data_IF_711375703484
#
_entry.id   IF_711375703484
#
_cell.length_a   1.000
_cell.length_b   1.000
_cell.length_c   1.000
_cell.angle_alpha   90.00
_cell.angle_beta   90.00
_cell.angle_gamma   90.00
#
_symmetry.space_group_name_H-M   'P 1'
#
loop_
_entity.id
_entity.type
_entity.pdbx_description
1 polymer ?
#
# COMPACT_ATOMS: atom_id res chain seq x y z
N UNK A 1 -5.97 19.75 -2.26
CA UNK A 1 -5.03 19.11 -1.58
C UNK A 1 -5.08 18.95 -0.15
N UNK A 2 -5.27 20.41 0.28
CA UNK A 2 -6.37 20.04 2.15
C UNK A 2 -7.29 19.65 2.19
N UNK A 3 -8.56 19.57 1.50
CA UNK A 3 -9.72 19.00 1.61
C UNK A 3 -9.51 17.34 1.21
N UNK A 4 -8.78 16.41 0.57
CA UNK A 4 -8.77 15.21 0.09
C UNK A 4 -7.78 14.67 1.44
N UNK A 5 -7.00 15.30 1.71
CA UNK A 5 -6.44 15.02 3.11
C UNK A 5 -6.93 14.90 4.43
N UNK A 6 -8.11 15.75 4.66
CA UNK A 6 -8.81 15.79 5.71
C UNK A 6 -10.15 14.38 5.51
N UNK A 7 -10.19 13.76 4.52
CA UNK A 7 -11.17 12.87 4.43
C UNK A 7 -10.29 11.47 4.78
N UNK A 8 -8.76 11.44 4.45
CA UNK A 8 -7.82 10.45 4.67
C UNK A 8 -7.05 10.56 5.78
N UNK A 9 -7.20 11.82 6.48
CA UNK A 9 -6.59 11.82 8.02
C UNK A 9 -6.05 10.65 9.01
N UNK A 10 -7.53 9.95 9.36
CA UNK A 10 -7.75 8.85 9.85
C UNK A 10 -6.80 7.77 9.51
N UNK A 11 -6.29 7.71 8.39
CA UNK A 11 -5.74 6.79 7.93
C UNK A 11 -3.88 6.91 7.83
N UNK A 12 -3.48 8.12 8.26
CA UNK A 12 -2.13 8.93 8.27
C UNK A 12 -1.43 7.45 9.31
N UNK A 13 -1.49 6.63 8.21
CA UNK A 13 -0.08 5.67 9.29
C UNK A 13 1.09 5.00 8.11
N UNK A 14 1.40 5.85 6.86
CA UNK A 14 3.07 5.57 6.16
C UNK A 14 2.50 6.69 4.68
N UNK A 15 3.60 7.20 4.53
CA UNK A 15 3.38 7.83 3.30
C UNK A 15 2.74 7.25 2.09
N UNK A 16 3.07 6.25 2.02
CA UNK A 16 2.40 4.99 0.89
C UNK A 16 1.36 5.41 1.20
N UNK A 17 0.16 5.08 2.53
CA UNK A 17 -1.21 4.62 2.49
C UNK A 17 -1.76 6.41 2.24
N UNK A 18 -1.19 7.52 2.72
CA UNK A 18 -1.83 8.78 2.70
C UNK A 18 -1.00 9.11 1.16
N UNK A 19 -0.32 8.45 0.23
CA UNK A 19 -0.22 9.17 -1.93
C UNK A 19 -1.18 8.19 -2.06
N UNK A 20 -1.93 7.46 -1.56
CA UNK A 20 -2.73 6.25 -2.48
C UNK A 20 -4.17 6.37 -1.58
N UNK A 21 -4.44 7.00 -0.63
CA UNK A 21 -5.42 7.67 0.08
C UNK A 21 -5.90 8.79 -0.66
N UNK A 22 -5.06 9.47 -0.97
CA UNK A 22 -5.57 10.73 -1.97
C UNK A 22 -6.17 10.63 -2.98
N UNK A 23 -5.51 9.55 -4.16
CA UNK A 23 -6.51 9.65 -5.28
C UNK A 23 -7.64 8.86 -5.31
N UNK A 24 -7.61 7.90 -4.29
CA UNK A 24 -8.94 6.92 -3.90
C UNK A 24 -9.57 7.98 -3.29
N UNK A 25 -9.74 8.87 -2.81
CA UNK A 25 -10.38 9.60 -2.35
C UNK A 25 -11.39 10.56 -3.45
N UNK A 26 -10.27 11.25 -4.36
CA UNK A 26 -10.90 11.38 -5.68
C UNK A 26 -11.55 11.19 -6.44
N UNK A 27 -10.91 9.77 -6.95
CA UNK A 27 -11.71 8.67 -7.70
C UNK A 27 -13.03 8.60 -7.44
N UNK A 28 -13.17 8.13 -5.47
CA UNK A 28 -14.67 8.33 -5.11
C UNK A 28 -15.19 9.50 -5.45
N UNK A 29 -14.90 10.59 -4.91
CA UNK A 29 -15.83 11.85 -5.33
C UNK A 29 -15.97 11.87 -7.07
N UNK A 30 -15.56 11.51 -7.91
CA UNK A 30 -15.88 11.53 -9.18
C UNK A 30 -16.96 9.79 -10.03
N UNK A 31 -17.01 9.34 -9.42
CA UNK A 31 -17.41 7.87 -9.15
C UNK A 31 -19.01 8.17 -8.33
N UNK A 32 -19.18 8.95 -7.20
CA UNK A 32 -20.04 9.26 -6.77
C UNK A 32 -20.83 10.19 -7.74
N UNK A 33 -19.93 11.47 -8.48
CA UNK A 33 -20.81 12.35 -9.49
C UNK A 33 -21.57 11.40 -10.80
N UNK A 34 -21.44 9.90 -10.95
CA UNK A 34 -22.10 9.32 -11.91
C UNK A 34 -23.33 8.74 -11.38
N UNK A 35 -23.40 8.90 -9.52
CA UNK A 35 -24.53 8.40 -9.85
C UNK A 35 -24.16 7.01 -8.65
N UNK A 36 -22.99 6.47 -9.13
CA UNK A 36 -22.84 4.85 -8.66
C UNK A 36 -22.71 4.80 -7.07
N UNK A 37 -23.39 3.80 -6.75
CA UNK A 37 -23.45 3.78 -4.75
C UNK A 37 -22.60 2.89 -4.12
N UNK A 38 -21.64 1.87 -5.33
CA UNK A 38 -21.34 0.63 -4.36
C UNK A 38 -20.32 0.54 -5.99
N UNK A 39 -19.25 0.16 -5.29
CA UNK A 39 -17.81 -0.60 -6.29
C UNK A 39 -17.69 -1.63 -6.00
N UNK A 40 -17.14 -2.44 -6.60
CA UNK A 40 -15.94 -3.69 -6.41
C UNK A 40 -14.47 -3.43 -6.64
N UNK A 41 -13.90 -3.81 -5.33
CA UNK A 41 -12.29 -3.62 -4.70
C UNK A 41 -11.84 -4.38 -5.10
N UNK A 42 -10.51 -4.37 -5.72
CA UNK A 42 -9.45 -5.71 -5.87
C UNK A 42 -8.47 -5.79 -4.43
N UNK A 43 -9.06 -5.24 -3.03
CA UNK A 43 -8.25 -5.40 -1.81
C UNK A 43 -8.37 -6.49 -1.58
N UNK A 44 -7.46 -7.32 -1.08
CA UNK A 44 -7.06 -8.56 -0.43
C UNK A 44 -5.98 -9.00 -1.54
N UNK A 45 -5.99 -8.91 -2.67
CA UNK A 45 -5.74 -9.52 -3.63
C UNK A 45 -4.24 -10.09 -3.37
N UNK A 46 -3.13 -9.07 -2.94
CA UNK A 46 -2.05 -8.68 -2.89
C UNK A 46 -1.60 -9.11 -1.83
N UNK A 47 -2.43 -9.81 -0.74
CA UNK A 47 -2.22 -10.16 0.81
C UNK A 47 -2.27 -11.78 0.32
N UNK A 48 -3.65 -12.21 -0.24
CA UNK A 48 -3.77 -13.80 -0.59
C UNK A 48 -2.80 -14.28 -1.22
N UNK A 49 -2.40 -13.47 -2.67
CA UNK A 49 -1.40 -14.34 -3.52
C UNK A 49 -0.26 -13.76 -3.73
N UNK A 50 0.36 -12.87 -2.29
CA UNK A 50 1.66 -12.75 -2.68
C UNK A 50 1.96 -11.68 -4.09
N UNK A 51 1.45 -10.54 -3.56
CA UNK A 51 0.95 -9.44 -4.98
C UNK A 51 2.04 -8.35 -4.83
N UNK A 52 2.89 -8.22 -3.46
CA UNK A 52 3.99 -7.05 -3.43
C UNK A 52 5.12 -7.71 -3.74
N UNK A 53 5.81 -6.45 -4.90
CA UNK A 53 6.86 -7.19 -4.68
C UNK A 53 8.06 -7.26 -4.31
N UNK A 54 7.79 -7.45 -2.99
CA UNK A 54 8.95 -7.88 -2.07
C UNK A 54 8.67 -9.39 -1.84
N UNK A 55 7.29 -9.89 -2.07
CA UNK A 55 7.21 -11.05 -1.73
C UNK A 55 8.26 -12.51 -3.05
N UNK A 56 8.85 -11.74 -4.28
CA UNK A 56 9.97 -12.16 -4.89
C UNK A 56 11.12 -12.62 -4.03
N UNK A 57 11.49 -12.02 -2.63
CA UNK A 57 12.66 -12.10 -1.62
C UNK A 57 12.36 -13.29 -0.98
N UNK A 58 10.85 -13.85 -0.96
CA UNK A 58 10.85 -15.13 0.02
C UNK A 58 11.58 -16.02 -0.11
N UNK A 59 12.13 -16.42 1.15
CA UNK A 59 13.40 -17.35 0.81
C UNK A 59 13.08 -19.06 0.30
N UNK A 60 11.58 -19.50 1.16
CA UNK A 60 10.87 -20.58 1.30
C UNK A 60 9.24 -20.32 1.27
N UNK A 61 9.00 -21.48 0.85
CA UNK A 61 6.92 -21.49 0.69
C UNK A 61 6.42 -21.42 2.14
N UNK A 62 6.86 -21.61 3.19
CA UNK A 62 6.67 -21.83 4.62
C UNK A 62 6.63 -19.81 5.08
N UNK A 63 7.55 -19.12 4.72
CA UNK A 63 8.08 -17.94 5.13
C UNK A 63 6.81 -16.88 4.46
N UNK A 64 6.77 -17.31 3.28
CA UNK A 64 5.96 -16.66 1.60
C UNK A 64 4.47 -17.17 2.21
N UNK A 65 3.91 -17.63 3.10
CA UNK A 65 2.48 -18.37 4.11
C UNK A 65 2.31 -17.42 5.00
N UNK A 66 3.23 -17.61 5.71
CA UNK A 66 3.17 -16.89 6.95
C UNK A 66 3.05 -15.48 6.92
N UNK A 67 3.16 -15.08 6.02
CA UNK A 67 3.79 -13.54 5.35
C UNK A 67 2.44 -12.88 5.16
N UNK A 68 1.50 -13.66 4.20
CA UNK A 68 0.39 -13.70 3.73
C UNK A 68 -0.52 -13.53 4.88
N UNK A 69 -0.30 -15.21 5.81
CA UNK A 69 -1.31 -14.82 7.01
C UNK A 69 -1.05 -13.20 7.39
N UNK A 70 0.25 -12.98 7.85
CA UNK A 70 0.19 -11.49 8.46
C UNK A 70 -0.68 -10.61 8.20
N UNK A 71 0.17 -10.41 6.93
CA UNK A 71 -0.99 -9.37 6.34
C UNK A 71 -2.34 -9.40 5.84
N UNK A 72 -2.81 -10.49 5.74
CA UNK A 72 -4.18 -10.73 5.86
C UNK A 72 -5.17 -9.94 7.81
N UNK A 73 -4.34 -10.61 8.00
CA UNK A 73 -5.11 -10.29 10.01
C UNK A 73 -4.75 -8.78 10.32
N UNK A 74 -3.55 -8.34 9.13
CA UNK A 74 -3.59 -6.62 9.64
C UNK A 74 -4.04 -5.86 8.90
N UNK A 75 -4.59 -6.85 7.44
CA UNK A 75 -5.23 -5.45 6.58
C UNK A 75 -5.77 -4.34 7.16
N UNK A 76 -6.88 -4.61 7.52
CA UNK A 76 -8.09 -3.74 8.59
C UNK A 76 -7.87 -2.43 8.93
N UNK A 77 -5.70 -2.36 9.35
CA UNK A 77 -5.23 -1.26 9.85
C UNK A 77 -4.38 -0.71 8.62
N UNK A 78 -4.71 -1.05 7.43
CA UNK A 78 -4.69 -0.40 6.06
C UNK A 78 -5.03 -0.39 4.99
N UNK A 79 -4.83 -1.17 4.15
CA UNK A 79 -5.62 -0.56 2.44
C UNK A 79 -6.93 -1.07 2.95
N UNK A 80 -7.44 -2.08 3.67
CA UNK A 80 -8.92 -1.66 3.78
C UNK A 80 -9.39 -0.45 4.53
N UNK A 81 -9.13 -0.17 5.43
CA UNK A 81 -9.37 1.38 6.21
C UNK A 81 -9.00 2.10 5.04
N UNK A 82 -8.21 2.35 4.47
CA UNK A 82 -7.57 3.46 3.44
C UNK A 82 -8.72 3.38 2.43
N UNK A 83 -9.31 2.13 1.92
CA UNK A 83 -10.32 2.03 0.78
C UNK A 83 -11.36 2.37 1.19
N UNK A 84 -11.44 1.54 2.64
CA UNK A 84 -13.42 2.34 3.34
C UNK A 84 -13.26 3.93 3.63
N UNK A 85 -12.71 4.39 4.08
CA UNK A 85 -12.41 5.35 4.91
C UNK A 85 -12.35 6.61 2.86
N UNK A 86 -11.99 6.57 2.18
CA UNK A 86 -12.05 6.73 0.83
C UNK A 86 -12.63 7.12 0.21
N UNK A 87 -13.69 5.80 -0.02
CA UNK A 87 -15.29 5.38 -0.30
C UNK A 87 -16.32 5.77 0.65
N UNK A 88 -15.92 6.02 1.56
CA UNK A 88 -17.43 6.32 2.87
C UNK A 88 -17.72 7.78 2.90
N UNK A 89 -16.43 8.40 2.48
CA UNK A 89 -16.27 9.84 2.81
C UNK A 89 -16.82 10.65 1.73
N UNK A 90 -17.24 9.60 0.63
CA UNK A 90 -18.32 10.05 -0.43
C UNK A 90 -20.22 9.19 -0.35
N UNK A 91 -19.60 8.20 0.54
CA UNK A 91 -21.24 7.59 0.67
C UNK A 91 -21.22 6.49 -0.52
N UNK A 92 -20.27 6.19 -0.76
CA UNK A 92 -20.07 4.71 -1.43
C UNK A 92 -19.90 3.37 -1.33
N UNK A 93 -20.40 2.60 -1.14
CA UNK A 93 -19.91 0.98 -0.45
C UNK A 93 -19.04 0.58 -1.25
N UNK A 94 -17.93 0.11 -0.42
CA UNK A 94 -16.71 -0.77 -1.20
C UNK A 94 -17.21 -2.16 -0.77
N UNK A 95 -17.20 -3.09 -1.87
CA UNK A 95 -17.16 -4.47 -1.46
C UNK A 95 -16.29 -5.50 -2.19
N UNK A 96 -15.80 -6.22 -1.55
CA UNK A 96 -13.57 -6.75 -1.54
C UNK A 96 -14.31 -8.35 -1.79
N UNK A 97 -14.57 -9.14 -2.99
CA UNK A 97 -14.67 -9.96 -3.18
C UNK A 97 -13.32 -11.05 -2.71
N UNK A 98 -12.15 -10.57 -2.86
CA UNK A 98 -11.19 -11.21 -2.21
C UNK A 98 -10.52 -11.63 -0.55
N UNK A 99 -11.66 -10.86 -0.13
CA UNK A 99 -11.48 -10.78 1.02
C UNK A 99 -13.33 -11.94 1.71
N UNK A 100 -14.11 -12.19 1.10
CA UNK A 100 -15.05 -12.58 1.04
C UNK A 100 -14.29 -14.39 1.95
N UNK A 101 -15.02 -14.61 3.25
CA UNK A 101 -14.69 -15.69 4.34
C UNK A 101 -14.36 -16.90 3.47
N UNK A 102 -15.52 -17.42 2.52
CA UNK A 102 -15.58 -18.54 2.10
C UNK A 102 -14.23 -18.45 0.51
N UNK A 103 -14.02 -17.64 0.18
CA UNK A 103 -12.96 -17.47 -1.05
C UNK A 103 -11.50 -17.18 0.03
N UNK A 104 -11.38 -16.81 1.25
CA UNK A 104 -10.36 -16.61 1.79
C UNK A 104 -9.99 -17.92 1.95
N UNK A 105 -10.81 -18.81 2.73
CA UNK A 105 -10.66 -20.36 3.07
C UNK A 105 -10.47 -21.09 2.02
N UNK A 106 -10.92 -20.73 0.77
CA UNK A 106 -10.52 -21.97 -0.40
C UNK A 106 -8.97 -21.69 -0.59
N UNK A 107 -8.26 -19.96 -1.05
CA UNK A 107 -7.40 -19.26 -1.55
C UNK A 107 -6.58 -19.74 -0.25
N UNK A 108 -6.63 -20.03 1.00
CA UNK A 108 -5.18 -19.78 1.64
C UNK A 108 -5.02 -21.28 2.04
N UNK A 109 -6.01 -22.05 1.91
CA UNK A 109 -5.34 -23.56 1.47
C UNK A 109 -4.83 -23.91 0.24
N UNK A 110 -4.60 -23.39 -0.68
CA UNK A 110 -3.81 -23.44 -1.50
C UNK A 110 -2.48 -23.75 -1.21
N UNK A 111 -1.83 -24.82 -1.58
CA UNK A 111 -0.26 -24.87 -1.74
C UNK A 111 0.87 -23.79 -1.99
N UNK A 112 1.18 -23.08 -1.10
CA UNK A 112 1.91 -22.13 -0.82
C UNK A 112 3.38 -22.34 -2.03
N UNK A 113 3.60 -23.36 -1.92
CA UNK A 113 4.27 -23.42 -3.72
C UNK A 113 4.03 -23.37 -4.70
N UNK A 114 2.57 -23.55 -5.01
CA UNK A 114 1.67 -23.13 -6.05
C UNK A 114 1.23 -21.27 -6.21
N UNK A 115 1.51 -20.56 -5.23
CA UNK A 115 1.57 -19.12 -5.22
C UNK A 115 2.70 -18.52 -4.91
N UNK A 116 3.93 -19.06 -4.54
CA UNK A 116 5.17 -18.78 -4.43
C UNK A 116 5.72 -18.34 -5.82
N UNK A 117 6.50 -16.76 -5.86
CA UNK A 117 7.21 -16.39 -7.12
C UNK A 117 8.28 -17.48 -7.13
N UNK A 118 8.75 -18.02 -8.72
CA UNK A 118 9.93 -18.72 -9.22
C UNK A 118 10.12 -18.08 -10.39
N UNK A 119 11.25 -18.18 -10.95
CA UNK A 119 11.69 -17.73 -12.30
C UNK A 119 10.84 -17.76 -13.14
N UNK A 120 9.95 -18.16 -13.55
CA UNK A 120 9.03 -18.95 -14.57
C UNK A 120 7.47 -18.26 -13.81
N UNK A 121 7.55 -18.12 -12.37
CA UNK A 121 6.03 -17.78 -11.97
C UNK A 121 6.14 -16.31 -11.66
N UNK A 122 5.36 -15.11 -12.19
CA UNK A 122 5.36 -13.83 -10.94
C UNK A 122 4.38 -13.84 -9.84
N UNK A 123 4.49 -12.98 -9.23
CA UNK A 123 3.59 -12.41 -8.41
C UNK A 123 2.21 -12.80 -9.04
N UNK A 124 1.27 -13.38 -7.76
CA UNK A 124 -0.31 -13.70 -8.22
C UNK A 124 -0.03 -14.92 -9.62
N UNK A 125 0.23 -15.23 -9.46
CA UNK A 125 0.87 -16.74 -10.55
C UNK A 125 -0.83 -17.26 -11.00
N UNK A 126 -1.15 -17.67 -9.64
CA UNK A 126 -2.39 -18.95 -9.49
C UNK A 126 -3.62 -17.59 -10.47
N UNK A 127 -3.80 -16.80 -9.71
CA UNK A 127 -4.73 -15.95 -10.20
C UNK A 127 -5.16 -15.51 -11.59
N UNK A 128 -3.62 -14.58 -12.37
CA UNK A 128 -3.29 -14.46 -13.58
C UNK A 128 -3.89 -16.08 -14.54
N UNK A 129 -3.65 -16.39 -14.45
CA UNK A 129 -3.23 -17.85 -15.12
C UNK A 129 -4.77 -18.67 -14.58
N UNK A 130 -6.16 -18.94 -13.70
CA UNK A 130 -7.25 -18.42 -13.73
C UNK A 130 -7.96 -17.90 -14.70
N UNK A 131 -7.53 -16.42 -14.83
CA UNK A 131 -8.29 -15.66 -15.90
C UNK A 131 -7.53 -15.02 -16.75
N UNK A 132 -5.94 -15.96 -17.36
CA UNK A 132 -5.44 -15.62 -18.81
C UNK A 132 -6.47 -15.75 -20.03
N UNK A 133 -7.31 -16.36 -19.78
CA UNK A 133 -8.18 -16.43 -21.21
C UNK A 133 -9.70 -15.94 -21.48
N UNK A 134 -9.94 -15.02 -20.16
CA UNK A 134 -10.96 -13.81 -19.82
C UNK A 134 -10.25 -12.81 -19.79
N UNK A 135 -8.84 -12.09 -19.94
CA UNK A 135 -8.68 -10.91 -20.22
C UNK A 135 -7.41 -10.91 -20.96
N UNK A 136 -7.11 -9.51 -21.83
CA UNK A 136 -6.02 -9.55 -22.29
C UNK A 136 -4.24 -9.92 -21.73
N UNK A 137 -3.71 -10.54 -22.53
CA UNK A 137 -2.34 -10.86 -21.65
C UNK A 137 -1.37 -9.50 -21.52
N UNK A 138 -1.92 -8.17 -22.20
CA UNK A 138 -1.09 -7.44 -21.76
C UNK A 138 -1.78 -6.58 -20.18
N UNK A 139 -3.13 -6.86 -19.99
CA UNK A 139 -3.71 -6.82 -18.67
C UNK A 139 -2.97 -8.12 -17.48
N UNK A 140 -2.87 -8.99 -18.01
CA UNK A 140 -3.10 -10.44 -17.24
C UNK A 140 -1.54 -10.51 -16.73
N UNK A 141 -0.76 -10.00 -17.82
CA UNK A 141 1.07 -10.01 -17.04
C UNK A 141 1.10 -9.23 -17.01
N UNK A 142 1.00 -8.27 -16.92
CA UNK A 142 1.48 -6.58 -16.45
C UNK A 142 2.31 -6.25 -15.19
N UNK A 143 3.38 -5.86 -15.01
CA UNK A 143 4.05 -5.45 -13.96
C UNK A 143 2.65 -5.03 -12.40
N UNK A 144 3.32 -5.69 -11.48
CA UNK A 144 2.37 -5.12 -10.34
C UNK A 144 2.98 -3.61 -9.98
N UNK A 145 2.02 -2.86 -9.99
CA UNK A 145 1.41 -1.66 -9.53
C UNK A 145 1.36 -1.22 -7.93
N UNK A 146 1.83 -0.63 -7.40
CA UNK A 146 0.89 0.20 -6.33
C UNK A 146 -0.10 1.12 -6.49
N UNK A 147 -1.34 0.91 -6.10
CA UNK A 147 -2.25 2.26 -6.28
C UNK A 147 -1.52 3.79 -6.81
N UNK A 148 -0.49 4.25 -5.77
CA UNK A 148 0.02 5.05 -5.48
C UNK A 148 1.18 5.15 -6.82
N UNK A 149 1.72 4.52 -7.30
CA UNK A 149 2.12 4.27 -8.88
C UNK A 149 1.27 4.30 -9.70
N UNK A 150 0.44 3.71 -9.76
CA UNK A 150 -0.73 3.55 -10.70
C UNK A 150 -1.18 5.23 -11.43
N UNK A 151 -1.18 5.72 -10.77
CA UNK A 151 -1.74 7.39 -10.51
C UNK A 151 -0.29 8.12 -11.09
N UNK A 152 1.07 7.25 -11.41
CA UNK A 152 2.00 8.33 -11.91
C UNK A 152 2.89 8.34 -11.14
N UNK A 153 4.12 8.30 -11.42
CA UNK A 153 5.04 8.74 -10.40
C UNK A 153 5.59 10.52 -10.71
N UNK A 154 5.01 10.54 -11.21
CA UNK A 154 4.89 12.59 -11.02
C UNK A 154 3.79 13.02 -10.21
N UNK A 155 3.01 12.56 -9.64
CA UNK A 155 2.06 12.60 -8.27
C UNK A 155 2.70 12.57 -6.96
N UNK A 156 4.08 11.72 -6.75
CA UNK A 156 4.90 11.56 -5.65
C UNK A 156 5.93 12.48 -5.75
N UNK A 157 6.54 12.95 -6.98
CA UNK A 157 7.44 13.21 -7.20
C UNK A 157 7.12 15.14 -6.91
N UNK A 158 5.71 14.95 -7.55
CA UNK A 158 5.36 16.29 -6.57
C UNK A 158 4.75 16.74 -5.50
N UNK A 159 4.50 15.95 -4.89
CA UNK A 159 4.94 16.16 -3.40
C UNK A 159 5.49 16.24 -2.50
N UNK A 160 6.59 15.38 -3.08
CA UNK A 160 8.24 15.95 -2.56
C UNK A 160 8.64 16.83 -2.84
N UNK A 161 8.27 17.45 -4.25
CA UNK A 161 9.22 18.78 -4.41
C UNK A 161 8.17 20.04 -3.51
N UNK A 162 6.54 19.85 -2.93
CA UNK A 162 5.80 20.41 -2.49
C UNK A 162 6.42 20.48 -0.98
N UNK A 163 6.85 19.48 -0.52
CA UNK A 163 6.83 19.32 1.01
C UNK A 163 8.23 19.87 1.07
N UNK A 164 9.07 19.43 0.37
CA UNK A 164 10.81 19.86 0.07
C UNK A 164 10.91 21.76 0.87
N UNK A 165 9.97 22.51 -0.48
CA UNK A 165 9.59 23.46 0.13
C UNK A 165 8.70 23.85 1.37
N UNK A 166 8.03 23.21 1.79
CA UNK A 166 7.47 23.45 2.82
C UNK A 166 7.56 23.25 4.04
N UNK A 167 8.47 22.44 4.38
CA UNK A 167 8.60 22.41 5.42
C UNK A 167 10.57 22.47 5.36
N UNK A 168 11.04 23.27 6.49
CA UNK A 168 12.48 23.55 6.80
C UNK A 168 13.37 22.54 7.28
N UNK A 169 14.44 22.56 7.42
CA UNK A 169 15.76 21.83 7.48
C UNK A 169 15.57 21.72 9.51
N UNK A 170 15.17 23.55 9.60
CA UNK A 170 15.31 24.10 11.09
C UNK A 170 14.01 23.02 11.97
N UNK A 171 12.85 23.22 11.55
CA UNK A 171 11.66 22.05 11.41
C UNK A 171 12.01 20.51 11.93
N UNK A 172 12.56 20.38 10.84
CA UNK A 172 13.44 18.70 11.15
C UNK A 172 14.36 18.89 11.96
N UNK A 173 15.40 19.51 12.71
CA UNK A 173 16.37 19.40 13.51
C UNK A 173 15.71 19.51 15.14
N UNK A 174 14.28 19.77 14.90
CA UNK A 174 13.24 20.23 15.95
C UNK A 174 12.36 19.12 16.17
N UNK A 175 12.43 18.00 15.10
CA UNK A 175 11.64 17.05 14.66
C UNK A 175 10.75 16.10 16.43
N UNK A 176 11.98 15.93 17.65
CA UNK A 176 11.99 15.41 18.45
C UNK A 176 11.19 15.88 19.60
N UNK A 177 11.06 17.26 19.49
CA UNK A 177 11.00 17.98 20.81
C UNK A 177 9.49 18.05 19.95
N UNK A 178 8.86 18.98 18.84
CA UNK A 178 7.45 19.03 18.02
C UNK A 178 6.93 17.98 18.43
N UNK A 179 7.35 16.61 18.28
CA UNK A 179 6.73 15.30 18.03
C UNK A 179 7.12 14.08 18.61
N UNK A 180 7.20 14.39 20.18
CA UNK A 180 8.07 13.27 21.27
C UNK A 180 7.52 12.02 21.65
N UNK A 181 6.23 12.12 20.41
CA UNK A 181 5.64 10.59 19.75
C UNK A 181 5.70 9.61 19.02
N UNK A 182 6.07 9.52 18.19
CA UNK A 182 6.53 8.50 17.10
C UNK A 182 6.96 9.42 16.02
N UNK A 183 8.40 10.44 16.11
CA UNK A 183 8.69 11.22 15.51
C UNK A 183 8.93 10.93 14.27
N UNK A 184 8.34 11.58 13.25
CA UNK A 184 8.22 11.78 11.64
C UNK A 184 10.00 11.52 11.16
N UNK A 185 10.68 10.73 10.47
CA UNK A 185 12.03 10.76 9.82
C UNK A 185 12.11 11.25 8.75
N UNK A 186 11.26 11.85 7.84
CA UNK A 186 11.36 12.92 6.18
C UNK A 186 10.03 13.77 6.50
N UNK A 187 10.90 14.90 5.32
CA UNK A 187 9.85 16.07 5.53
C UNK A 187 8.38 15.84 5.31
N UNK A 188 8.17 14.83 4.33
CA UNK A 188 6.67 14.36 4.45
C UNK A 188 5.68 13.79 5.35
N UNK A 189 6.64 13.02 6.27
CA UNK A 189 5.93 12.18 7.39
C UNK A 189 5.88 13.36 8.42
N UNK A 190 6.70 14.34 8.67
CA UNK A 190 6.85 15.47 9.40
C UNK A 190 5.53 16.43 8.68
N UNK A 191 5.13 16.45 7.35
CA UNK A 191 4.43 17.49 6.61
C UNK A 191 2.48 16.50 7.12
N UNK A 192 2.56 15.39 6.52
CA UNK A 192 1.79 14.65 7.30
C UNK A 192 1.17 14.93 8.82
N UNK A 193 2.25 14.67 9.39
CA UNK A 193 2.25 14.67 11.23
C UNK A 193 1.40 16.11 11.81
N UNK A 194 1.88 16.97 10.87
CA UNK A 194 1.60 18.34 11.33
C UNK A 194 0.06 18.56 10.83
N UNK A 195 -0.19 18.03 9.73
CA UNK A 195 -1.93 18.22 9.48
C UNK A 195 -2.86 17.17 10.76
N UNK A 196 -1.96 16.19 10.64
CA UNK A 196 -3.16 15.16 11.60
C UNK A 196 -3.27 15.24 13.33
N UNK A 197 -1.97 16.34 13.69
CA UNK A 197 -1.89 16.87 14.73
C UNK A 197 -3.17 17.84 15.27
N UNK A 198 -3.17 18.82 13.72
CA UNK A 198 -4.17 19.78 13.69
C UNK A 198 -5.87 19.32 13.83
N UNK A 199 -6.04 18.53 13.64
CA UNK A 199 -7.05 17.40 13.67
C UNK A 199 -7.42 16.33 14.78
N UNK A 200 -6.06 15.85 15.54
CA UNK A 200 -6.22 15.02 16.53
C UNK A 200 -5.25 15.46 17.55
N UNK A 201 -5.49 16.36 18.39
CA UNK A 201 -4.08 16.69 18.78
C UNK A 201 -3.81 15.70 20.19
N UNK A 202 -4.58 14.52 20.63
CA UNK A 202 -3.80 13.62 21.21
C UNK A 202 -2.78 13.10 21.60
N UNK A 203 -2.57 12.67 22.50
CA UNK A 203 -0.92 11.60 22.78
C UNK A 203 -1.34 10.52 22.41
N UNK A 204 -2.83 10.21 22.67
CA UNK A 204 -3.58 8.79 22.38
C UNK A 204 -3.81 8.50 21.14
N UNK A 205 -3.88 9.60 20.34
CA UNK A 205 -4.30 10.31 18.82
C UNK A 205 -2.53 9.61 18.35
N UNK A 206 -1.51 10.48 18.73
CA UNK A 206 -0.26 10.24 18.51
C UNK A 206 0.10 8.95 18.15
N UNK A 207 -0.32 8.18 19.51
CA UNK A 207 0.32 6.72 19.32
C UNK A 207 -0.38 5.62 18.39
N UNK A 208 -1.28 5.83 17.84
CA UNK A 208 -1.89 5.63 16.41
C UNK A 208 -0.91 5.83 15.16
N UNK A 209 -0.13 6.62 14.92
CA UNK A 209 0.59 6.46 13.98
C UNK A 209 1.99 5.46 14.09
N UNK A 210 2.13 5.27 13.13
CA UNK A 210 3.05 3.70 12.66
C UNK A 210 4.52 4.32 12.81
N UNK A 211 5.47 3.60 13.76
CA UNK A 211 6.83 3.79 14.08
C UNK A 211 7.57 3.47 12.68
N UNK A 212 7.41 2.44 12.45
CA UNK A 212 8.09 1.96 11.67
C UNK A 212 8.14 2.69 9.82
N UNK A 213 9.11 2.28 9.21
CA UNK A 213 9.20 3.03 7.50
C UNK A 213 8.89 1.51 6.96
N UNK A 214 7.30 2.29 6.05
CA UNK A 214 7.00 1.70 4.99
C UNK A 214 8.20 1.33 3.64
N UNK A 215 8.36 0.67 3.31
CA UNK A 215 9.03 0.61 2.52
C UNK A 215 8.45 -0.42 0.90
N UNK A 216 7.91 0.22 -0.16
CA UNK A 216 7.60 -0.40 -1.16
C UNK A 216 5.98 -1.83 -0.75
N UNK A 217 5.37 -1.08 0.34
CA UNK A 217 3.97 -1.78 1.22
C UNK A 217 5.05 -2.87 1.85
N UNK A 218 5.97 -2.82 2.57
CA UNK A 218 7.09 -3.78 3.07
C UNK A 218 6.59 -3.91 4.07
N UNK A 219 6.91 -5.10 5.02
CA UNK A 219 7.03 -5.19 6.66
C UNK A 219 8.42 -5.29 6.91
N UNK A 220 8.23 -5.30 7.83
CA UNK A 220 9.92 -5.85 9.23
C UNK A 220 10.50 -7.16 8.56
N UNK A 221 9.18 -7.90 7.74
CA UNK A 221 9.88 -9.58 7.19
C UNK A 221 10.08 -8.83 5.44
N UNK A 222 10.43 -8.17 4.89
CA UNK A 222 10.51 -7.85 3.67
C UNK A 222 12.64 -6.90 3.92
N UNK A 223 12.43 -6.72 4.94
CA UNK A 223 14.06 -6.44 5.54
C UNK A 223 14.53 -7.74 6.03
N UNK A 224 13.89 -8.59 6.52
CA UNK A 224 14.64 -9.81 7.22
C UNK A 224 15.02 -10.55 5.85
N UNK A 225 14.07 -10.26 5.07
CA UNK A 225 14.33 -11.75 3.74
C UNK A 225 15.52 -11.18 2.72
N UNK A 226 15.80 -9.39 2.28
CA UNK A 226 16.87 -8.70 1.45
C UNK A 226 17.13 -7.52 2.48
N UNK A 227 18.18 -7.21 2.75
CA UNK A 227 19.07 -6.49 3.64
C UNK A 227 19.12 -5.42 2.87
N UNK A 228 19.24 -5.44 1.33
CA UNK A 228 19.51 -4.25 0.95
C UNK A 228 18.26 -3.18 0.45
N UNK A 229 17.12 -3.50 1.14
CA UNK A 229 16.21 -2.90 1.49
C UNK A 229 15.92 -1.97 2.86
N UNK A 230 17.34 -1.95 3.77
CA UNK A 230 17.56 -1.29 4.56
C UNK A 230 17.74 0.08 4.14
N UNK A 231 18.76 0.19 2.84
CA UNK A 231 19.13 1.30 2.43
C UNK A 231 18.06 2.05 1.53
N UNK A 232 17.19 1.45 1.27
CA UNK A 232 16.15 2.31 0.46
C UNK A 232 15.40 3.14 0.74
N UNK A 233 15.72 4.71 0.76
CA UNK A 233 14.69 5.84 1.16
C UNK A 233 13.59 5.72 0.81
N UNK A 234 13.13 5.20 -0.67
CA UNK A 234 11.65 5.17 -0.89
C UNK A 234 10.56 4.09 -1.14
N UNK A 235 9.67 4.59 -0.53
CA UNK A 235 8.46 3.85 -0.02
C UNK A 235 7.89 3.52 -1.35
N UNK A 236 8.11 3.78 -2.57
CA UNK A 236 7.39 3.72 -3.97
C UNK A 236 8.03 1.85 -4.37
N UNK A 237 6.99 1.46 -5.34
CA UNK A 237 7.98 0.55 -5.84
C UNK A 237 8.61 0.40 -6.84
N UNK A 238 8.85 1.99 -6.97
CA UNK A 238 10.03 1.99 -7.54
C UNK A 238 11.49 1.69 -7.13
N UNK A 239 11.58 1.36 -5.40
CA UNK A 239 12.44 0.91 -4.83
C UNK A 239 12.48 -0.48 -5.24
N UNK A 240 11.86 -1.02 -6.22
CA UNK A 240 12.04 -2.46 -6.36
C UNK A 240 12.63 -2.48 -8.20
N UNK A 241 12.38 -2.02 -8.58
CA UNK A 241 12.63 -2.24 -9.67
C UNK A 241 13.78 -2.93 -10.32
N UNK A 242 13.54 -4.00 -11.22
CA UNK A 242 14.31 -5.12 -12.07
C UNK A 242 14.04 -6.63 -11.09
N UNK A 243 12.80 -6.91 -10.51
CA UNK A 243 12.55 -8.19 -10.15
C UNK A 243 12.09 -8.75 -11.49
N UNK A 244 11.03 -8.15 -11.88
CA UNK A 244 10.95 -8.97 -13.62
C UNK A 244 11.81 -9.50 -14.00
N UNK A 245 11.43 -10.22 -15.14
CA UNK A 245 12.78 -10.92 -15.44
C UNK A 245 12.27 -11.29 -17.22
N UNK A 246 12.83 -10.84 -17.73
CA UNK A 246 12.22 -11.11 -19.23
C UNK A 246 11.45 -12.29 -19.67
N UNK A 247 12.19 -13.19 -18.86
CA UNK A 247 11.39 -15.00 -19.20
C UNK A 247 9.93 -14.73 -18.55
N UNK A 248 9.31 -14.26 -17.92
CA UNK A 248 7.73 -14.37 -17.55
C UNK A 248 7.10 -13.91 -19.10
N UNK A 249 8.04 -13.38 -19.92
CA UNK A 249 6.92 -12.42 -21.09
C UNK A 249 7.03 -13.86 -22.75
N UNK A 250 7.80 -14.87 -22.15
CA UNK A 250 8.12 -15.94 -23.16
C UNK A 250 6.92 -17.15 -23.13
#
# INVERSE_FOLDING_TARGET
>A
IKCSLVGSEMCIRDSTTVRASTPMYLLARVIKSMGIKMVLSGEGADEVFGGYLYFHKAPNSEEFHNETVRKISKLHLYDCLRANKSLAAWGIEGRVPFLDKEFLDVAMRINPKDKMITSKKMEKWVLRKAFEDELPHSIVWRQKEQFSDGVGYNWIDKIKEFVEQSISDNEMNQVNFRFPIQPPRTKEEYFYRKIFENHFPSDTSALTVPSLPSIACSSPKALEWDESFRNINEPSGRAINKVHNDSYFK
#
